data_IF_588241058737
#
_entry.id   IF_588241058737
#
_cell.length_a   1.000
_cell.length_b   1.000
_cell.length_c   1.000
_cell.angle_alpha   90.00
_cell.angle_beta   90.00
_cell.angle_gamma   90.00
#
_symmetry.space_group_name_H-M   'P 1'
#
loop_
_entity.id
_entity.type
_entity.pdbx_description
1 polymer ?
#
# COMPACT_ATOMS: atom_id res chain seq x y z
N UNK A 1 -5.35 6.71 -14.70
CA UNK A 1 -6.54 6.48 -13.55
C UNK A 1 -6.89 5.20 -12.99
N UNK A 2 -6.50 3.98 -13.44
CA UNK A 2 -6.66 2.92 -12.64
C UNK A 2 -5.67 2.85 -12.14
N UNK A 3 -4.29 2.90 -12.16
CA UNK A 3 -3.64 2.80 -10.79
C UNK A 3 -3.47 3.70 -9.75
N UNK A 4 -3.84 5.30 -9.78
CA UNK A 4 -4.70 5.64 -8.81
C UNK A 4 -5.50 5.01 -8.00
N UNK A 5 -6.25 4.28 -8.75
CA UNK A 5 -7.91 4.05 -7.85
C UNK A 5 -6.95 3.12 -7.33
N UNK A 6 -6.79 1.98 -7.04
CA UNK A 6 -6.08 0.89 -7.00
C UNK A 6 -4.67 1.15 -5.31
N UNK A 7 -3.96 2.59 -5.36
CA UNK A 7 -3.28 3.10 -4.65
C UNK A 7 -3.85 3.42 -3.67
N UNK A 8 -5.13 4.31 -4.37
CA UNK A 8 -5.47 4.73 -3.30
C UNK A 8 -6.43 3.99 -2.28
N UNK A 9 -7.50 2.95 -2.90
CA UNK A 9 -7.65 1.53 -1.92
C UNK A 9 -7.20 1.13 -0.70
N UNK A 10 -6.27 1.08 -1.01
CA UNK A 10 -5.17 0.27 -0.37
C UNK A 10 -4.81 1.07 0.75
N UNK A 11 -4.77 2.35 0.61
CA UNK A 11 -4.53 3.25 2.16
C UNK A 11 -5.95 3.51 2.53
N UNK A 12 -7.32 3.47 2.42
CA UNK A 12 -8.48 3.34 2.68
C UNK A 12 -8.50 2.25 3.46
N UNK A 13 -8.49 1.14 3.14
CA UNK A 13 -8.83 0.28 3.68
C UNK A 13 -7.90 -0.37 5.17
N UNK A 14 -6.72 0.71 4.40
CA UNK A 14 -5.49 0.53 5.88
C UNK A 14 -6.14 1.37 7.21
N UNK A 15 -6.37 2.60 6.78
CA UNK A 15 -6.66 3.95 7.53
C UNK A 15 -7.87 3.00 8.45
N UNK A 16 -9.23 2.54 7.49
CA UNK A 16 -10.32 2.51 8.15
C UNK A 16 -9.94 1.06 9.13
N UNK A 17 -9.63 0.16 8.79
CA UNK A 17 -8.60 -0.50 9.74
C UNK A 17 -7.96 0.01 11.52
N UNK A 18 -7.66 0.69 10.59
CA UNK A 18 -6.79 1.40 12.18
C UNK A 18 -7.48 2.15 12.77
N UNK A 19 -8.46 2.90 12.66
CA UNK A 19 -9.69 3.56 12.78
C UNK A 19 -10.61 2.93 13.30
N UNK A 20 -11.08 2.03 13.25
CA UNK A 20 -11.72 0.96 13.73
C UNK A 20 -11.37 0.77 15.11
N UNK A 21 -9.42 -0.49 14.53
CA UNK A 21 -8.82 -0.71 16.11
C UNK A 21 -8.66 0.43 16.93
N UNK A 22 -8.79 2.00 16.95
CA UNK A 22 -8.65 2.93 17.99
C UNK A 22 -9.63 2.82 18.38
N UNK A 23 -10.69 3.18 17.86
CA UNK A 23 -12.11 2.70 18.53
C UNK A 23 -12.45 1.59 19.68
N UNK A 24 -11.52 0.65 19.34
CA UNK A 24 -12.23 -0.55 20.26
C UNK A 24 -11.26 -0.40 21.77
N UNK A 25 -10.23 0.91 21.80
CA UNK A 25 -10.08 1.52 22.77
C UNK A 25 -7.87 0.50 22.44
N UNK A 26 -7.73 0.04 21.54
CA UNK A 26 -6.66 -0.07 21.02
C UNK A 26 -5.16 1.23 21.14
N UNK A 27 -4.08 0.82 21.90
CA UNK A 27 -3.12 2.27 21.86
C UNK A 27 -2.88 2.12 20.45
N UNK A 28 -2.26 3.39 19.99
CA UNK A 28 -1.78 3.40 18.92
C UNK A 28 -0.73 2.36 18.18
N UNK A 29 0.14 2.35 18.79
CA UNK A 29 1.06 0.83 18.09
C UNK A 29 0.28 -0.54 17.99
N UNK A 30 -0.44 -0.76 18.96
CA UNK A 30 -1.58 -2.13 18.91
C UNK A 30 -2.56 -2.25 17.62
N UNK A 31 -2.81 -0.88 17.42
CA UNK A 31 -4.23 -0.74 16.39
C UNK A 31 -2.98 -0.69 14.90
N UNK A 32 -2.20 -0.13 14.77
CA UNK A 32 -0.96 -0.13 13.57
C UNK A 32 -0.37 -1.67 13.56
N UNK A 33 -0.49 -2.66 14.64
CA UNK A 33 0.18 -3.68 14.28
C UNK A 33 -1.15 -4.95 14.21
N UNK A 34 -2.07 -5.04 14.37
CA UNK A 34 -3.08 -5.49 14.68
C UNK A 34 -3.92 -4.96 12.57
N UNK A 35 -4.31 -3.73 12.65
CA UNK A 35 -4.22 -3.56 10.92
C UNK A 35 -3.37 -4.03 9.94
N UNK A 36 -1.65 -4.13 10.46
CA UNK A 36 -0.42 -4.52 9.73
C UNK A 36 -0.96 -6.17 9.61
N UNK A 37 -1.15 -6.94 10.36
CA UNK A 37 -1.75 -8.16 10.19
C UNK A 37 -2.77 -8.75 9.71
N UNK A 38 -3.71 -7.86 9.51
CA UNK A 38 -5.50 -8.12 8.63
C UNK A 38 -5.17 -7.55 7.33
N UNK A 39 -4.45 -6.56 6.76
CA UNK A 39 -4.84 -5.79 5.48
C UNK A 39 -2.91 -5.80 4.74
N UNK A 40 -2.07 -6.28 5.37
CA UNK A 40 -0.50 -6.95 4.90
C UNK A 40 0.17 -7.81 3.75
N UNK A 41 -0.84 -8.70 4.38
CA UNK A 41 -1.23 -9.77 2.92
C UNK A 41 -1.62 -9.44 1.82
N UNK A 42 -2.79 -8.49 1.69
CA UNK A 42 -3.77 -8.09 0.76
C UNK A 42 -2.67 -7.25 -0.32
N UNK A 43 -2.16 -6.12 0.51
CA UNK A 43 -0.87 -5.44 0.21
C UNK A 43 0.28 -6.10 -0.92
N UNK A 44 0.89 -7.02 -0.28
CA UNK A 44 1.30 -8.13 -1.07
C UNK A 44 1.17 -8.89 -1.58
N UNK A 45 -0.40 -9.68 -1.97
CA UNK A 45 -0.64 -9.74 -3.18
C UNK A 45 -0.91 -9.24 -4.20
N UNK A 46 -1.78 -8.03 -3.62
CA UNK A 46 -1.89 -6.97 -5.02
C UNK A 46 -0.99 -6.73 -5.64
N UNK A 47 0.61 -6.18 -5.03
CA UNK A 47 1.57 -5.46 -5.30
C UNK A 47 2.15 -6.87 -6.13
N UNK A 48 2.27 -8.20 -5.57
CA UNK A 48 2.96 -8.95 -6.82
C UNK A 48 2.32 -9.10 -8.02
N UNK A 49 0.38 -9.74 -8.22
CA UNK A 49 0.24 -9.73 -9.19
C UNK A 49 0.63 -8.34 -10.47
N UNK A 50 0.04 -7.04 -9.38
CA UNK A 50 0.40 -6.14 -10.55
C UNK A 50 1.76 -5.94 -11.08
N UNK A 51 2.43 -6.22 -10.34
CA UNK A 51 4.40 -6.07 -10.48
C UNK A 51 4.45 -7.05 -11.60
N UNK A 52 3.97 -8.22 -11.47
CA UNK A 52 3.64 -9.40 -12.36
C UNK A 52 3.23 -9.19 -13.37
N UNK A 53 2.14 -8.60 -13.56
CA UNK A 53 1.27 -8.40 -14.79
C UNK A 53 1.92 -7.40 -15.91
N UNK A 54 2.59 -6.34 -15.59
CA UNK A 54 3.13 -5.12 -15.53
C UNK A 54 4.74 -5.83 -16.13
N UNK A 55 5.45 -6.48 -15.74
CA UNK A 55 6.62 -7.14 -16.11
C UNK A 55 6.26 -8.06 -17.20
N UNK A 56 5.53 -8.83 -17.75
CA UNK A 56 4.52 -9.14 -19.05
C UNK A 56 4.32 -8.20 -19.99
N UNK A 57 4.63 -6.64 -19.99
CA UNK A 57 4.28 -5.73 -21.12
C UNK A 57 6.50 -5.60 -21.52
N UNK A 58 6.94 -5.95 -20.46
CA UNK A 58 8.49 -5.49 -20.31
C UNK A 58 8.83 -6.71 -21.67
N UNK A 59 8.05 -8.02 -21.51
CA UNK A 59 8.54 -9.15 -22.92
C UNK A 59 8.03 -8.66 -24.17
N UNK A 60 7.13 -7.56 -24.35
CA UNK A 60 6.50 -7.65 -25.83
C UNK A 60 7.34 -7.01 -26.90
N UNK A 61 9.06 -6.86 -26.44
CA UNK A 61 9.63 -6.21 -27.57
C UNK A 61 9.38 -5.00 -28.47
N UNK A 62 8.24 -4.17 -27.82
CA UNK A 62 8.17 -2.64 -28.18
C UNK A 62 8.55 -1.74 -27.14
N UNK A 63 9.18 -1.13 -26.95
CA UNK A 63 10.59 -0.39 -26.60
C UNK A 63 9.30 0.58 -25.48
N UNK A 64 8.53 1.48 -26.00
CA UNK A 64 7.68 1.85 -25.49
C UNK A 64 6.83 0.95 -24.48
N UNK A 65 6.32 -0.13 -24.64
CA UNK A 65 5.89 -1.37 -23.46
C UNK A 65 7.21 -1.59 -22.44
N UNK A 66 8.14 -1.66 -22.63
CA UNK A 66 9.27 -2.34 -21.85
C UNK A 66 9.56 -0.95 -20.94
N UNK A 67 9.53 0.51 -21.11
CA UNK A 67 9.41 1.13 -20.29
C UNK A 67 8.34 1.70 -19.42
N UNK A 68 7.15 1.44 -19.82
CA UNK A 68 5.72 1.31 -18.74
C UNK A 68 6.06 0.13 -18.47
N UNK A 69 6.14 -0.88 -18.40
CA UNK A 69 5.97 -1.98 -17.91
C UNK A 69 7.15 -1.61 -16.50
N UNK A 70 7.91 -1.65 -16.61
CA UNK A 70 9.76 -1.28 -15.80
C UNK A 70 8.98 -0.14 -14.55
N UNK A 71 8.57 1.10 -15.67
CA UNK A 71 8.38 2.40 -14.69
C UNK A 71 7.11 2.14 -13.59
N UNK A 72 6.17 1.30 -13.60
CA UNK A 72 4.82 0.61 -13.21
C UNK A 72 5.34 -0.35 -12.72
N UNK A 73 6.28 -1.08 -12.54
CA UNK A 73 6.69 -1.90 -11.31
C UNK A 73 7.28 -1.33 -10.15
N UNK A 74 8.27 -0.59 -10.73
CA UNK A 74 9.21 0.21 -9.71
C UNK A 74 8.50 0.98 -9.06
N UNK A 75 7.18 1.53 -9.55
CA UNK A 75 5.98 2.42 -8.65
C UNK A 75 5.41 1.84 -8.05
N UNK A 76 5.07 0.71 -8.32
CA UNK A 76 3.87 0.45 -7.26
C UNK A 76 4.72 -0.59 -6.22
N UNK A 77 5.80 -1.14 -6.75
CA UNK A 77 6.79 -1.35 -5.67
C UNK A 77 7.26 -0.32 -4.39
N UNK A 78 7.48 1.16 -4.62
CA UNK A 78 7.49 2.11 -4.35
C UNK A 78 6.14 2.60 -3.53
N UNK A 79 4.92 2.10 -3.55
CA UNK A 79 4.07 2.38 -3.33
C UNK A 79 3.98 1.58 -1.80
N UNK A 80 4.33 0.78 -2.43
CA UNK A 80 3.85 -0.61 -1.00
C UNK A 80 4.74 -0.03 0.21
N UNK A 81 6.13 0.01 -0.14
CA UNK A 81 6.93 0.53 0.65
C UNK A 81 6.67 2.08 1.33
N UNK A 82 5.76 2.91 0.69
CA UNK A 82 5.85 3.82 1.39
C UNK A 82 4.22 3.69 2.12
N UNK A 83 3.67 2.54 1.87
CA UNK A 83 1.98 2.34 2.34
C UNK A 83 2.68 0.91 3.58
N UNK A 84 3.49 0.82 3.56
CA UNK A 84 3.83 -0.26 4.53
C UNK A 84 4.83 0.37 5.83
N UNK A 85 5.80 1.39 5.05
CA UNK A 85 6.55 2.24 6.62
C UNK A 85 6.09 3.55 6.75
N UNK A 86 5.69 4.58 5.76
CA UNK A 86 5.14 5.77 5.91
C UNK A 86 4.01 5.92 6.65
N UNK A 87 3.07 5.24 6.26
CA UNK A 87 1.26 5.39 6.77
C UNK A 87 1.26 5.17 8.13
N UNK A 88 1.92 3.97 9.04
CA UNK A 88 2.02 3.67 10.13
C UNK A 88 2.87 4.49 10.61
N UNK A 89 3.63 5.34 10.55
CA UNK A 89 4.88 5.89 11.08
C UNK A 89 3.57 7.56 11.02
N UNK A 90 3.13 8.01 9.86
CA UNK A 90 2.19 9.30 9.97
C UNK A 90 1.44 9.31 10.47
N UNK A 91 0.09 7.96 10.56
CA UNK A 91 -0.70 7.59 11.45
C UNK A 91 -0.02 7.90 13.48
N UNK A 92 0.74 6.95 13.56
CA UNK A 92 1.13 6.97 15.07
C UNK A 92 1.65 8.35 15.23
N UNK A 93 2.60 9.20 14.32
CA UNK A 93 2.70 11.00 14.56
C UNK A 93 1.02 11.87 14.93
N UNK A 94 0.23 11.55 13.72
CA UNK A 94 -1.18 12.34 13.97
C UNK A 94 -1.70 11.71 15.51
N UNK A 95 -1.36 10.50 16.07
CA UNK A 95 -2.49 10.27 16.53
C UNK A 95 -1.93 10.54 18.37
N UNK A 96 -0.29 10.63 17.98
CA UNK A 96 0.47 11.72 19.23
C UNK A 96 0.53 13.57 19.43
N UNK A 97 -0.07 13.56 18.06
CA UNK A 97 -0.32 15.16 18.01
C UNK A 97 -1.94 15.31 18.85
N UNK A 98 -2.90 14.52 18.46
CA UNK A 98 -4.29 14.89 19.04
C UNK A 98 -4.81 14.01 20.44
N UNK A 99 -3.60 13.35 21.12
CA UNK A 99 -3.82 13.64 22.65
C UNK A 99 -2.91 14.45 23.02
#
# INVERSE_FOLDING_TARGET
AVAIGIIVDDTIHFVSKYLSGRQQGLSSPEAVRATFRAVGPALWATTAILSAGFLVFASSGYEPSWTLGVLVAVTISFALVADLLLLPALLMAVDRRNR
#
